data_IF_358814826332
#
_entry.id   IF_358814826332
#
_cell.length_a   1.000
_cell.length_b   1.000
_cell.length_c   1.000
_cell.angle_alpha   90.00
_cell.angle_beta   90.00
_cell.angle_gamma   90.00
#
_symmetry.space_group_name_H-M   'P 1'
#
loop_
_entity.id
_entity.type
_entity.pdbx_description
1 polymer ?
#
# COMPACT_ATOMS: atom_id res chain seq x y z
N UNK A 1 -9.83 14.91 -23.62
CA UNK A 1 -11.31 14.05 -22.69
C UNK A 1 -10.04 13.97 -21.02
N UNK A 2 -9.74 14.67 -20.43
CA UNK A 2 -8.97 14.76 -19.42
C UNK A 2 -9.95 14.66 -17.95
N UNK A 3 -9.60 13.22 -17.43
CA UNK A 3 -10.62 13.30 -16.22
C UNK A 3 -9.86 14.42 -15.21
N UNK A 4 -10.90 15.66 -15.09
CA UNK A 4 -10.36 16.28 -13.23
C UNK A 4 -10.63 15.10 -12.34
N UNK A 5 -9.24 15.06 -11.77
CA UNK A 5 -9.26 14.53 -10.40
C UNK A 5 -9.94 15.67 -9.34
N UNK A 6 -11.15 15.24 -9.56
CA UNK A 6 -11.91 16.02 -7.86
C UNK A 6 -10.68 15.66 -6.60
N UNK A 7 -10.98 16.15 -5.94
CA UNK A 7 -10.24 16.68 -4.50
C UNK A 7 -10.23 14.85 -3.99
N UNK A 8 -9.23 14.49 -3.99
CA UNK A 8 -9.40 12.55 -3.43
C UNK A 8 -10.17 12.45 -2.35
N UNK A 9 -11.59 11.85 -2.57
CA UNK A 9 -12.60 12.52 -1.85
C UNK A 9 -12.22 11.96 0.12
N UNK A 10 -12.71 12.61 0.70
CA UNK A 10 -12.44 12.81 2.45
C UNK A 10 -12.50 11.62 2.61
N UNK A 11 -13.59 10.53 2.49
CA UNK A 11 -13.57 9.31 2.78
C UNK A 11 -12.23 8.19 2.13
N UNK A 12 -11.67 8.57 1.48
CA UNK A 12 -10.10 7.84 0.96
C UNK A 12 -8.90 8.13 1.83
N UNK A 13 -9.20 9.51 2.16
CA UNK A 13 -7.60 10.25 3.46
C UNK A 13 -8.50 9.67 4.75
N UNK A 14 -9.49 9.49 5.30
CA UNK A 14 -10.02 8.78 6.09
C UNK A 14 -9.71 7.14 5.96
N UNK A 15 -10.07 6.52 5.27
CA UNK A 15 -10.10 5.21 5.14
C UNK A 15 -8.14 4.93 5.31
N UNK A 16 -7.47 5.37 4.93
CA UNK A 16 -5.94 5.76 4.54
C UNK A 16 -5.97 5.74 6.04
N UNK A 17 -6.43 7.02 6.40
CA UNK A 17 -6.09 7.20 7.86
C UNK A 17 -6.59 6.15 8.87
N UNK A 18 -7.19 5.46 8.79
CA UNK A 18 -8.24 4.24 9.73
C UNK A 18 -7.24 3.31 9.62
N UNK A 19 -6.31 2.92 7.65
CA UNK A 19 -5.46 1.72 7.80
C UNK A 19 -4.04 2.16 8.33
N UNK A 20 -3.82 3.18 8.92
CA UNK A 20 -2.51 4.10 9.42
C UNK A 20 -2.60 3.87 11.08
N UNK A 21 -3.32 4.19 11.35
CA UNK A 21 -3.89 3.89 12.95
C UNK A 21 -3.63 2.25 13.30
N UNK A 22 -4.47 1.76 12.42
CA UNK A 22 -4.62 0.12 13.03
C UNK A 22 -3.23 -0.63 12.99
N UNK A 23 -2.54 -0.01 12.04
CA UNK A 23 -0.83 -0.97 11.15
C UNK A 23 0.18 -0.28 12.03
N UNK A 24 0.01 1.17 12.30
CA UNK A 24 1.08 2.17 12.90
C UNK A 24 0.81 2.10 14.16
N UNK A 25 1.69 1.08 15.83
CA UNK A 25 1.42 1.69 16.53
C UNK A 25 2.13 3.21 17.23
N UNK A 26 2.51 3.70 16.31
CA UNK A 26 3.38 5.46 16.59
C UNK A 26 2.01 6.24 16.66
N UNK A 27 0.76 6.32 16.31
CA UNK A 27 -0.04 6.86 15.98
C UNK A 27 -1.50 6.18 17.02
N UNK A 28 -0.85 5.35 18.19
CA UNK A 28 -1.54 4.85 19.18
C UNK A 28 -1.17 5.84 20.42
N UNK A 29 -2.69 5.98 21.19
CA UNK A 29 -2.08 6.78 22.30
C UNK A 29 -1.65 6.02 23.00
N UNK A 30 -0.37 7.02 23.99
CA UNK A 30 0.43 6.04 25.13
C UNK A 30 1.22 4.86 24.92
N UNK A 31 1.44 4.57 23.32
CA UNK A 31 2.70 3.32 23.17
C UNK A 31 4.12 4.38 23.43
N UNK A 32 4.93 2.87 23.70
CA UNK A 32 6.35 3.06 23.33
C UNK A 32 6.86 3.27 22.20
N UNK A 33 5.95 3.16 20.90
CA UNK A 33 6.22 3.35 19.71
C UNK A 33 6.56 4.32 18.78
N UNK A 34 5.92 5.50 20.01
CA UNK A 34 6.05 6.78 19.14
C UNK A 34 7.28 7.44 18.34
N UNK A 35 7.35 8.08 17.12
CA UNK A 35 8.38 8.41 16.69
C UNK A 35 8.96 9.97 17.39
N UNK A 36 10.30 9.35 17.94
CA UNK A 36 10.80 10.93 18.55
C UNK A 36 11.48 11.52 17.55
N UNK A 37 11.74 11.38 16.15
CA UNK A 37 12.00 12.42 15.46
C UNK A 37 11.51 12.35 13.90
N UNK A 38 11.48 13.32 13.36
CA UNK A 38 10.28 13.42 12.03
C UNK A 38 10.76 12.35 11.08
N UNK A 39 12.02 12.07 10.65
CA UNK A 39 13.18 11.31 9.78
C UNK A 39 12.21 9.60 10.17
N UNK A 40 12.15 9.29 11.73
CA UNK A 40 11.57 8.31 11.68
C UNK A 40 9.69 8.09 11.52
N UNK A 41 9.36 9.38 11.68
CA UNK A 41 7.76 9.60 11.57
C UNK A 41 7.71 9.19 9.97
N UNK A 42 8.26 10.10 9.25
CA UNK A 42 8.77 9.86 7.93
C UNK A 42 8.77 8.45 7.12
N UNK A 43 9.82 7.92 7.66
CA UNK A 43 10.20 5.97 7.06
C UNK A 43 8.90 5.51 7.80
N UNK A 44 8.63 5.50 9.17
CA UNK A 44 7.12 4.82 9.31
C UNK A 44 6.08 5.04 8.10
N UNK A 45 5.68 6.01 7.90
CA UNK A 45 4.30 6.08 7.46
C UNK A 45 4.77 5.97 5.92
N UNK A 46 6.13 6.28 5.45
CA UNK A 46 6.64 5.84 3.90
C UNK A 46 6.37 4.13 3.86
N UNK A 47 6.73 3.43 4.82
CA UNK A 47 6.63 1.95 4.97
C UNK A 47 5.16 1.32 4.98
N UNK A 48 4.07 2.46 5.92
CA UNK A 48 3.17 1.85 5.62
C UNK A 48 2.20 2.13 4.48
N UNK A 49 2.48 3.35 4.04
CA UNK A 49 1.90 3.18 2.25
C UNK A 49 2.74 1.92 1.33
N UNK A 50 3.68 1.96 1.31
CA UNK A 50 4.57 0.76 0.51
C UNK A 50 3.86 -0.24 1.00
N UNK A 51 3.54 -0.75 2.09
CA UNK A 51 2.69 -1.91 2.27
C UNK A 51 1.47 -2.22 1.94
N UNK A 52 0.80 -1.18 1.94
CA UNK A 52 -0.57 -1.16 1.69
C UNK A 52 -0.34 -0.83 0.12
N UNK A 53 0.22 -0.59 -0.40
CA UNK A 53 -0.27 0.17 -1.66
C UNK A 53 0.55 -1.07 -2.89
N UNK A 54 1.97 -1.41 -1.96
CA UNK A 54 2.92 -2.59 -3.33
C UNK A 54 3.03 -3.56 -2.75
N UNK A 55 3.02 -3.95 -1.50
CA UNK A 55 2.99 -5.52 -0.83
C UNK A 55 2.15 -6.08 -0.47
N UNK A 56 0.97 -5.66 -0.24
CA UNK A 56 0.11 -6.51 0.13
C UNK A 56 -1.05 -6.78 -0.81
N UNK A 57 -1.62 -7.69 -1.35
CA UNK A 57 -2.86 -7.87 -2.58
C UNK A 57 -4.16 -7.70 -1.36
N UNK A 58 -4.87 -7.38 -2.18
CA UNK A 58 -6.26 -6.97 -1.24
C UNK A 58 -7.37 -8.05 -2.17
N UNK A 59 -8.23 -8.42 -1.41
CA UNK A 59 -9.15 -9.61 -1.61
C UNK A 59 -10.36 -8.65 -2.32
N UNK A 60 -10.69 -7.57 -2.49
CA UNK A 60 -12.23 -6.67 -3.47
C UNK A 60 -10.29 -6.46 -5.05
N UNK A 61 -9.55 -6.57 -4.84
CA UNK A 61 -8.95 -6.66 -6.32
C UNK A 61 -8.37 -7.68 -7.22
N UNK A 62 -8.61 -8.97 -6.72
CA UNK A 62 -8.37 -10.02 -7.25
C UNK A 62 -9.53 -10.01 -8.44
N UNK A 63 -8.19 -10.40 -9.43
CA UNK A 63 -9.21 -11.00 -10.90
C UNK A 63 -9.93 -12.83 -11.28
N UNK A 64 -10.02 -13.23 -11.47
CA UNK A 64 -10.55 -14.69 -11.57
C UNK A 64 -9.93 -14.94 -12.70
N UNK A 65 -8.99 -16.12 -12.42
CA UNK A 65 -8.53 -16.97 -13.12
C UNK A 65 -9.60 -18.13 -13.37
N UNK A 66 -8.77 -18.71 -14.80
CA UNK A 66 -9.46 -20.00 -15.17
C UNK A 66 -9.82 -21.05 -14.54
N UNK A 67 -11.33 -22.02 -14.28
CA UNK A 67 -11.39 -22.59 -13.38
C UNK A 67 -10.68 -24.22 -14.04
N UNK A 68 -9.78 -24.36 -13.46
CA UNK A 68 -8.90 -25.84 -13.07
C UNK A 68 -9.83 -26.87 -12.32
N UNK A 69 -9.94 -27.96 -13.12
CA UNK A 69 -11.12 -29.13 -11.60
C UNK A 69 -11.63 -28.60 -11.29
N UNK A 70 -12.72 -27.61 -11.17
CA UNK A 70 -13.79 -27.12 -10.49
C UNK A 70 -13.38 -26.48 -9.33
N UNK A 71 -11.80 -26.48 -9.18
CA UNK A 71 -11.53 -24.62 -8.45
C UNK A 71 -10.92 -23.81 -8.88
N UNK A 72 -11.86 -22.58 -8.30
CA UNK A 72 -11.21 -21.13 -8.41
C UNK A 72 -10.23 -20.75 -8.00
N UNK A 73 -9.42 -20.49 -9.35
CA UNK A 73 -8.05 -19.79 -8.61
C UNK A 73 -8.19 -18.46 -9.04
N UNK A 74 -7.49 -17.45 -8.53
CA UNK A 74 -7.80 -16.14 -8.38
C UNK A 74 -6.23 -15.27 -8.53
N UNK A 75 -6.14 -14.18 -9.23
CA UNK A 75 -5.10 -13.48 -9.85
C UNK A 75 -4.95 -12.67 -8.67
N UNK A 76 -4.32 -12.89 -7.15
CA UNK A 76 -3.90 -11.22 -6.28
C UNK A 76 -3.20 -10.41 -7.04
N UNK A 77 -3.69 -9.13 -6.89
CA UNK A 77 -3.51 -7.75 -7.10
C UNK A 77 -3.16 -6.83 -5.28
N UNK A 78 -2.30 -6.13 -6.09
CA UNK A 78 -2.46 -4.96 -5.04
C UNK A 78 -2.83 -3.60 -5.51
N UNK A 79 -3.05 -2.57 -4.65
CA UNK A 79 -3.59 -1.14 -5.50
C UNK A 79 -2.49 -0.87 -6.75
N UNK A 80 -1.00 -0.85 -6.36
CA UNK A 80 -0.51 -0.61 -7.85
C UNK A 80 -0.17 -1.19 -8.69
N UNK A 81 -0.65 -2.78 -8.31
CA UNK A 81 -0.56 -3.59 -9.92
C UNK A 81 -2.22 -3.48 -10.11
N UNK A 82 -3.35 -3.12 -9.52
CA UNK A 82 -4.81 -2.70 -10.24
C UNK A 82 -4.75 -1.03 -11.27
N UNK A 83 -3.46 -0.15 -10.86
CA UNK A 83 -3.60 0.91 -11.40
C UNK A 83 -2.66 0.88 -12.74
N UNK A 84 -1.73 -0.34 -12.44
CA UNK A 84 -0.73 -0.60 -13.42
C UNK A 84 0.93 -0.03 -13.00
N UNK A 85 0.79 0.00 -12.32
CA UNK A 85 2.28 1.10 -11.49
C UNK A 85 3.20 0.50 -11.50
N UNK A 86 2.88 -1.26 -10.86
CA UNK A 86 4.14 -2.30 -11.40
C UNK A 86 3.11 -3.56 -11.89
N UNK A 87 3.91 -4.72 -11.78
CA UNK A 87 3.26 -5.90 -12.69
C UNK A 87 2.95 -6.93 -11.74
N UNK A 88 4.01 -6.60 -10.38
CA UNK A 88 4.37 -8.04 -9.37
C UNK A 88 4.11 -7.23 -7.93
N UNK A 89 4.07 -7.69 -7.06
CA UNK A 89 3.48 -7.56 -5.36
C UNK A 89 4.83 -7.45 -4.98
N UNK A 90 5.49 -6.47 -4.33
CA UNK A 90 6.64 -6.00 -4.24
C UNK A 90 7.19 -6.97 -2.35
N UNK A 91 8.19 -7.32 -2.33
CA UNK A 91 8.66 -7.24 -0.80
C UNK A 91 9.28 -6.32 -0.38
N UNK A 92 8.89 -6.68 1.32
CA UNK A 92 9.85 -5.44 2.32
C UNK A 92 11.64 -5.88 1.50
N UNK A 93 12.01 -7.25 0.97
CA UNK A 93 13.48 -7.07 0.34
C UNK A 93 13.52 -6.50 -0.84
N UNK A 94 12.87 -6.00 -1.20
CA UNK A 94 12.46 -5.43 -3.05
C UNK A 94 12.89 -4.14 -3.13
N UNK A 95 12.31 -3.68 -1.75
CA UNK A 95 11.85 -2.06 -1.04
C UNK A 95 13.63 -2.07 -1.25
N UNK A 96 14.11 -2.93 -0.02
CA UNK A 96 15.21 -2.50 0.88
C UNK A 96 16.83 -2.55 -0.38
N UNK A 97 16.56 -3.33 -1.56
CA UNK A 97 17.40 -3.93 -2.28
C UNK A 97 17.40 -3.14 -3.34
N UNK A 98 16.45 -2.63 -4.23
CA UNK A 98 15.90 -2.11 -4.95
C UNK A 98 16.91 -0.97 -4.96
N UNK A 99 18.00 -0.13 -6.29
CA UNK A 99 18.48 1.10 -6.44
C UNK A 99 17.32 2.02 -7.05
N UNK A 100 17.06 3.05 -5.46
CA UNK A 100 16.02 4.15 -6.34
C UNK A 100 16.95 5.26 -6.97
N UNK A 101 16.74 5.35 -8.69
CA UNK A 101 17.38 5.93 -9.47
C UNK A 101 17.27 7.65 -8.73
N UNK A 102 18.42 8.13 -7.99
CA UNK A 102 18.06 9.88 -8.16
C UNK A 102 18.03 10.55 -8.86
N UNK A 103 16.90 11.05 -9.29
CA UNK A 103 16.76 12.06 -10.41
C UNK A 103 16.71 13.19 -9.97
N UNK A 104 18.21 13.89 -9.83
CA UNK A 104 18.78 15.32 -9.34
C UNK A 104 17.87 16.22 -10.92
#
# INVERSE_FOLDING_TARGET
MGASQGPAGTVHVERLHGALRDRLNALTRKTHAFAKRDATWDALVGLQIFDHNFHRAHYALRLPLQIVDGVHRYHHRSPAMALGVTDHLWSFQDLLTTRLPITS
#
